data_IF_333437690749
#
_entry.id   IF_333437690749
#
_cell.length_a   1.000
_cell.length_b   1.000
_cell.length_c   1.000
_cell.angle_alpha   90.00
_cell.angle_beta   90.00
_cell.angle_gamma   90.00
#
_symmetry.space_group_name_H-M   'P 1'
#
loop_
_entity.id
_entity.type
_entity.pdbx_description
1 polymer ?
#
# COMPACT_ATOMS: atom_id res chain seq x y z
N UNK A 1 -7.66 12.52 15.86
CA UNK A 1 -8.21 11.11 14.55
C UNK A 1 -8.79 12.27 14.19
N UNK A 2 -8.38 12.59 12.51
CA UNK A 2 -8.53 13.75 11.72
C UNK A 2 -10.05 13.14 11.08
N UNK A 3 -11.00 13.73 11.18
CA UNK A 3 -12.38 12.93 10.36
C UNK A 3 -12.94 13.82 8.92
N UNK A 4 -12.79 13.51 8.19
CA UNK A 4 -13.08 14.35 6.75
C UNK A 4 -14.42 13.92 6.37
N UNK A 5 -15.92 14.60 7.08
CA UNK A 5 -17.08 13.81 6.48
C UNK A 5 -17.26 14.22 4.76
N UNK A 6 -17.99 13.42 4.71
CA UNK A 6 -18.81 12.90 3.22
C UNK A 6 -19.35 14.31 3.20
N UNK A 7 -18.99 15.47 2.14
CA UNK A 7 -19.77 16.36 1.74
C UNK A 7 -20.83 15.97 0.28
N UNK A 8 -20.27 14.53 -0.44
CA UNK A 8 -20.92 14.21 -1.72
C UNK A 8 -20.78 13.13 -1.68
N UNK A 9 -22.18 12.19 -1.97
CA UNK A 9 -22.03 11.00 -2.77
C UNK A 9 -22.72 10.57 -3.81
N UNK A 10 -22.32 10.11 -4.81
CA UNK A 10 -23.29 9.89 -6.31
C UNK A 10 -22.96 7.78 -6.26
N UNK A 11 -24.08 7.25 -6.32
CA UNK A 11 -24.03 6.18 -6.40
C UNK A 11 -24.67 5.76 -8.00
N UNK A 12 -23.94 5.03 -8.81
CA UNK A 12 -23.51 4.71 -10.16
C UNK A 12 -24.95 3.50 -10.36
N UNK A 13 -25.54 3.08 -11.57
CA UNK A 13 -26.19 2.17 -12.09
C UNK A 13 -25.55 0.78 -11.61
N UNK A 14 -23.85 0.62 -12.23
CA UNK A 14 -23.50 -0.39 -12.16
C UNK A 14 -23.02 -0.89 -10.80
N UNK A 15 -23.22 0.08 -9.44
CA UNK A 15 -22.67 -0.53 -8.29
C UNK A 15 -21.36 0.03 -7.94
N UNK A 16 -20.47 1.07 -8.41
CA UNK A 16 -20.10 1.91 -8.09
C UNK A 16 -20.25 3.39 -7.79
N UNK A 17 -19.59 3.66 -6.73
CA UNK A 17 -19.91 4.68 -5.59
C UNK A 17 -18.53 5.62 -5.72
N UNK A 18 -18.87 7.00 -6.03
CA UNK A 18 -18.02 8.13 -5.83
C UNK A 18 -18.46 9.28 -4.48
N UNK A 19 -17.37 9.11 -3.85
CA UNK A 19 -17.40 9.84 -2.50
C UNK A 19 -16.49 11.22 -2.49
N UNK A 20 -16.76 12.10 -2.30
CA UNK A 20 -16.47 13.30 -1.74
C UNK A 20 -16.31 13.46 -0.27
N UNK A 21 -15.15 13.66 0.44
CA UNK A 21 -14.87 14.17 1.55
C UNK A 21 -14.22 15.80 1.57
N UNK A 22 -14.79 16.25 2.40
CA UNK A 22 -14.36 17.87 2.93
C UNK A 22 -14.67 18.16 4.08
N UNK A 23 -13.26 18.94 4.41
CA UNK A 23 -13.34 18.90 5.86
C UNK A 23 -11.85 20.28 5.72
N UNK A 24 -12.09 20.66 6.96
CA UNK A 24 -10.64 21.26 7.95
C UNK A 24 -9.86 20.03 8.22
N UNK A 25 -8.42 19.92 7.88
CA UNK A 25 -7.45 19.35 8.34
C UNK A 25 -6.37 20.15 9.06
N UNK A 26 -6.04 19.58 10.31
CA UNK A 26 -5.63 19.82 11.71
C UNK A 26 -4.03 19.03 11.99
N UNK A 27 -3.27 19.07 11.12
CA UNK A 27 -2.06 17.81 11.54
C UNK A 27 -1.49 17.49 10.00
N UNK A 28 0.06 16.93 10.54
CA UNK A 28 0.62 16.38 9.27
C UNK A 28 -0.03 15.08 8.12
N UNK A 29 -0.64 14.13 8.76
CA UNK A 29 -1.50 12.85 7.81
C UNK A 29 -3.03 12.86 8.14
N UNK A 30 -3.62 12.13 7.43
CA UNK A 30 -5.15 12.12 7.11
C UNK A 30 -4.84 10.44 7.01
N UNK A 31 -5.55 10.01 7.80
CA UNK A 31 -5.99 8.20 7.80
C UNK A 31 -7.31 8.06 6.89
N UNK A 32 -7.04 7.56 6.10
CA UNK A 32 -8.32 7.01 5.19
C UNK A 32 -8.14 5.05 5.11
N UNK A 33 -9.35 4.75 5.62
CA UNK A 33 -9.21 3.23 5.75
C UNK A 33 -10.47 2.74 4.31
N UNK A 34 -9.60 1.87 3.37
CA UNK A 34 -10.61 0.82 2.60
C UNK A 34 -10.14 -0.33 2.19
N UNK A 35 -10.85 -1.65 1.86
CA UNK A 35 -11.19 -2.51 1.77
C UNK A 35 -9.54 -2.85 0.54
N UNK A 36 -9.05 -4.05 0.71
CA UNK A 36 -7.84 -4.45 -0.07
C UNK A 36 -8.58 -4.23 -1.57
N UNK A 37 -9.05 -4.93 -1.97
CA UNK A 37 -10.00 -5.34 -3.57
C UNK A 37 -10.53 -4.38 -3.91
N UNK A 38 -10.43 -2.81 -2.78
CA UNK A 38 -10.84 -1.84 -3.51
C UNK A 38 -9.82 -1.03 -3.85
N UNK A 39 -8.71 -1.20 -3.30
CA UNK A 39 -7.50 -0.47 -3.95
C UNK A 39 -6.56 0.05 -4.91
N UNK A 40 -7.35 -0.54 -5.86
CA UNK A 40 -6.31 -0.73 -7.37
C UNK A 40 -7.53 -0.01 -7.67
N UNK A 41 -8.87 0.58 -7.80
CA UNK A 41 -9.82 1.21 -8.52
C UNK A 41 -9.18 2.60 -7.60
N UNK A 42 -9.18 2.68 -6.37
CA UNK A 42 -9.20 3.84 -5.15
C UNK A 42 -7.78 4.34 -5.93
N UNK A 43 -6.55 4.05 -5.77
CA UNK A 43 -5.52 4.31 -6.65
C UNK A 43 -5.66 5.31 -7.40
N UNK A 44 -6.32 4.81 -8.71
CA UNK A 44 -6.74 5.09 -9.97
C UNK A 44 -7.39 6.54 -10.37
N UNK A 45 -8.18 6.54 -9.16
CA UNK A 45 -9.03 7.95 -9.41
C UNK A 45 -9.55 8.85 -8.05
N UNK A 46 -8.67 8.32 -7.06
CA UNK A 46 -8.34 9.22 -5.94
C UNK A 46 -7.35 10.52 -6.34
N UNK A 47 -8.53 11.16 -5.71
CA UNK A 47 -7.91 13.20 -6.33
C UNK A 47 -7.94 13.85 -5.37
N UNK A 48 -7.05 14.11 -4.73
CA UNK A 48 -6.47 14.73 -3.49
C UNK A 48 -6.32 16.47 -3.85
N UNK A 49 -7.13 17.26 -3.20
CA UNK A 49 -7.12 18.38 -3.58
C UNK A 49 -7.35 19.97 -2.22
N UNK A 50 -6.19 20.59 -2.01
CA UNK A 50 -5.63 21.12 -0.81
C UNK A 50 -6.77 22.74 -1.26
N UNK A 51 -7.06 23.46 -0.45
CA UNK A 51 -7.80 24.44 -0.73
C UNK A 51 -7.49 25.32 0.05
N UNK A 52 -6.45 25.56 0.90
CA UNK A 52 -5.45 26.01 1.97
C UNK A 52 -4.81 26.70 1.50
N UNK A 53 -3.67 26.97 2.34
CA UNK A 53 -2.15 26.74 1.98
C UNK A 53 -1.06 25.65 2.41
N UNK A 54 -1.70 24.74 2.81
CA UNK A 54 -1.15 23.26 2.60
C UNK A 54 -0.70 22.86 1.49
N UNK A 55 -0.22 21.82 1.72
CA UNK A 55 0.41 20.83 0.15
C UNK A 55 0.58 19.70 0.25
N UNK A 56 -0.08 19.02 -0.63
CA UNK A 56 -0.18 17.68 -0.28
C UNK A 56 0.98 17.09 -0.64
N UNK A 57 1.99 16.03 -0.06
CA UNK A 57 3.21 15.51 0.15
C UNK A 57 3.08 14.14 -0.96
N UNK A 58 2.56 13.06 -0.73
CA UNK A 58 2.23 12.02 -1.00
C UNK A 58 0.95 11.21 -0.41
N UNK A 59 0.86 10.06 -0.67
CA UNK A 59 0.08 9.16 -0.28
C UNK A 59 0.68 7.30 -0.06
N UNK A 60 0.72 7.31 1.18
CA UNK A 60 1.56 6.00 1.67
C UNK A 60 0.28 5.43 1.92
N UNK A 61 0.36 4.12 0.76
CA UNK A 61 -0.35 2.87 1.44
C UNK A 61 0.64 1.27 1.67
N UNK A 62 0.01 0.25 1.90
CA UNK A 62 0.11 -1.23 1.32
C UNK A 62 -0.09 -1.32 0.28
N UNK A 63 1.49 -1.89 -0.37
CA UNK A 63 1.45 -2.71 -1.30
C UNK A 63 1.08 -4.06 -1.69
N UNK A 64 -0.11 -4.65 -2.32
CA UNK A 64 -0.60 -5.82 -2.19
C UNK A 64 0.60 -6.78 -2.71
N UNK A 65 1.40 -7.24 -2.34
CA UNK A 65 2.44 -8.21 -2.69
C UNK A 65 2.13 -9.87 -2.87
N UNK A 66 1.79 -9.84 -3.54
CA UNK A 66 0.96 -11.46 -4.09
C UNK A 66 2.26 -12.92 -3.50
N UNK A 67 1.42 -13.93 -3.11
CA UNK A 67 2.31 -14.80 -2.38
C UNK A 67 3.56 -15.54 -2.83
N UNK A 68 3.68 -15.48 -4.59
CA UNK A 68 4.82 -15.38 -5.50
C UNK A 68 5.78 -14.34 -5.00
N UNK A 69 5.68 -13.03 -5.01
CA UNK A 69 6.37 -12.01 -4.70
C UNK A 69 6.70 -12.22 -3.01
N UNK A 70 5.79 -12.13 -2.44
CA UNK A 70 6.88 -12.86 -0.97
C UNK A 70 7.16 -13.55 -0.79
N UNK A 71 7.37 -15.15 -1.65
CA UNK A 71 8.00 -15.90 -1.51
C UNK A 71 9.54 -15.85 -2.53
N UNK A 72 9.44 -14.99 -3.25
CA UNK A 72 10.26 -14.33 -4.22
C UNK A 72 11.38 -13.41 -3.15
N UNK A 73 10.77 -12.76 -2.30
CA UNK A 73 11.75 -12.49 -1.69
C UNK A 73 12.21 -12.91 0.07
N UNK A 74 11.57 -14.14 0.45
CA UNK A 74 12.50 -15.31 0.54
C UNK A 74 13.29 -15.72 0.16
N UNK A 75 14.58 -15.73 1.28
CA UNK A 75 15.60 -16.57 0.63
C UNK A 75 15.96 -17.90 0.23
N UNK A 76 14.72 -18.69 0.57
CA UNK A 76 14.23 -19.89 0.56
C UNK A 76 13.27 -20.65 0.31
N UNK A 77 13.71 -20.93 -1.32
CA UNK A 77 12.92 -21.28 -2.28
C UNK A 77 12.94 -23.34 -2.10
N UNK A 78 11.46 -23.50 -1.76
CA UNK A 78 11.51 -24.62 -1.83
C UNK A 78 11.17 -25.56 -3.06
N UNK A 79 11.96 -26.85 -3.63
CA UNK A 79 11.49 -27.43 -5.03
C UNK A 79 11.30 -29.04 -4.28
N UNK A 80 10.78 -29.47 -4.97
CA UNK A 80 10.78 -31.27 -4.62
C UNK A 80 11.76 -31.98 -4.64
N UNK A 81 12.57 -31.63 -5.06
CA UNK A 81 13.78 -31.93 -5.82
C UNK A 81 15.19 -31.58 -4.75
N UNK A 82 14.92 -31.01 -3.31
CA UNK A 82 15.98 -30.32 -2.79
C UNK A 82 15.98 -31.47 -0.92
N UNK A 83 17.24 -32.03 -0.28
CA UNK A 83 17.02 -32.58 0.64
C UNK A 83 16.85 -31.79 1.85
N UNK A 84 16.70 -32.32 2.88
CA UNK A 84 16.56 -31.53 4.34
C UNK A 84 18.11 -31.18 4.69
N UNK A 85 19.01 -31.48 3.90
CA UNK A 85 20.43 -30.89 4.61
C UNK A 85 20.28 -29.57 3.16
N UNK A 86 20.18 -29.07 2.16
CA UNK A 86 20.27 -28.55 1.18
C UNK A 86 19.29 -27.45 1.85
N UNK A 87 18.28 -27.87 2.07
CA UNK A 87 17.56 -26.62 3.19
C UNK A 87 18.52 -26.00 4.46
N UNK A 88 19.12 -26.53 5.39
CA UNK A 88 19.42 -26.29 5.87
C UNK A 88 21.01 -25.52 6.17
N UNK A 89 21.49 -25.62 5.20
CA UNK A 89 22.45 -25.12 4.07
C UNK A 89 21.91 -23.59 3.43
N UNK A 90 21.00 -23.85 2.72
CA UNK A 90 20.54 -22.34 2.39
C UNK A 90 19.78 -21.55 3.54
N UNK A 91 19.56 -22.10 4.70
CA UNK A 91 19.01 -21.28 5.89
C UNK A 91 19.90 -20.62 6.45
N UNK A 92 21.33 -21.52 6.49
CA UNK A 92 22.20 -20.84 7.14
C UNK A 92 23.02 -19.77 6.64
N UNK A 93 23.35 -19.94 5.21
CA UNK A 93 23.82 -18.94 4.21
C UNK A 93 22.29 -17.90 4.36
N UNK A 94 21.03 -18.10 4.09
CA UNK A 94 20.21 -16.81 4.02
C UNK A 94 20.46 -15.95 5.70
N UNK A 95 20.62 -16.50 6.98
CA UNK A 95 20.94 -15.86 7.95
C UNK A 95 22.05 -14.77 8.04
N UNK A 96 23.41 -15.36 6.73
CA UNK A 96 24.45 -14.37 6.96
C UNK A 96 24.32 -13.28 6.02
N UNK A 97 23.12 -13.10 5.25
CA UNK A 97 22.49 -11.82 4.23
C UNK A 97 21.62 -11.38 4.47
N UNK A 98 21.21 -11.42 5.84
CA UNK A 98 19.66 -10.77 5.90
C UNK A 98 20.50 -8.75 6.96
N UNK A 99 20.90 -8.24 5.61
CA UNK A 99 20.76 -7.02 6.14
C UNK A 99 20.69 -6.00 4.94
N UNK A 100 20.19 -5.96 4.44
CA UNK A 100 19.28 -5.29 2.97
C UNK A 100 17.99 -5.42 3.00
N UNK A 101 16.74 -5.53 3.27
CA UNK A 101 15.91 -5.27 2.58
C UNK A 101 14.42 -5.29 3.29
N UNK A 102 14.63 -4.00 3.95
CA UNK A 102 13.40 -3.36 3.95
C UNK A 102 12.77 -2.98 3.43
N UNK A 103 11.72 -4.06 3.02
CA UNK A 103 10.40 -3.01 1.86
C UNK A 103 9.88 -1.90 2.19
N UNK A 104 10.33 -0.87 0.95
CA UNK A 104 10.32 0.44 1.51
C UNK A 104 8.72 0.63 1.15
N UNK A 105 7.69 1.61 1.67
CA UNK A 105 6.30 2.20 1.25
C UNK A 105 6.67 2.79 0.04
N UNK A 106 5.72 2.20 -1.72
CA UNK A 106 5.81 2.74 -2.16
C UNK A 106 4.80 4.22 -1.75
N UNK A 107 5.41 5.47 -2.37
CA UNK A 107 4.77 6.77 -2.11
C UNK A 107 5.12 7.48 -3.68
N UNK A 108 3.79 7.49 -3.75
CA UNK A 108 3.74 8.13 -5.32
C UNK A 108 3.28 9.83 -4.66
N UNK A 109 4.49 10.57 -5.51
CA UNK A 109 4.41 11.68 -5.31
C UNK A 109 3.03 12.69 -6.29
N UNK A 110 2.33 13.46 -5.78
CA UNK A 110 1.49 14.27 -7.16
C UNK A 110 2.92 15.19 -7.60
N UNK A 111 2.74 15.70 -9.10
CA UNK A 111 3.92 16.60 -9.57
C UNK A 111 2.56 17.37 -9.97
N UNK A 112 3.15 18.81 -10.35
CA UNK A 112 2.02 19.82 -10.72
C UNK A 112 1.26 19.76 -11.73
#
# INVERSE_FOLDING_TARGET
>A
MIHLPIAHMTLYKHGVGYFRRRGPVEGEAIKLIFRREEMDDLLKSLTVLDHGQGQVRGVDYETPQSQAERLAGNSVVLDDTRSLRDLLIALRDAASNCWAATAAPKSVFGGP
#
